data_IF_863866341492
#
_entry.id   IF_863866341492
#
_cell.length_a   1.000
_cell.length_b   1.000
_cell.length_c   1.000
_cell.angle_alpha   90.00
_cell.angle_beta   90.00
_cell.angle_gamma   90.00
#
_symmetry.space_group_name_H-M   'P 1'
#
loop_
_entity.id
_entity.type
_entity.pdbx_description
1 polymer ?
#
# COMPACT_ATOMS: atom_id res chain seq x y z
N UNK A 1 10.13 -18.95 48.19
CA UNK A 1 11.02 -17.87 47.60
C UNK A 1 11.42 -18.60 46.55
N UNK A 2 12.74 -18.99 46.55
CA UNK A 2 13.20 -19.63 44.95
C UNK A 2 12.55 -19.54 43.42
N UNK A 3 11.40 -20.01 43.04
CA UNK A 3 9.88 -20.08 42.18
C UNK A 3 9.57 -18.57 42.45
N UNK A 4 9.83 -17.59 43.29
CA UNK A 4 9.24 -16.52 42.91
C UNK A 4 10.11 -15.53 42.02
N UNK A 5 11.48 -15.66 42.72
CA UNK A 5 12.89 -14.86 42.18
C UNK A 5 12.95 -14.98 40.53
N UNK A 6 12.90 -16.87 40.36
CA UNK A 6 12.77 -17.44 39.02
C UNK A 6 11.65 -16.50 37.67
N UNK A 7 10.44 -16.60 38.47
CA UNK A 7 9.51 -15.51 37.89
C UNK A 7 9.71 -14.96 37.05
N UNK A 8 10.12 -13.91 38.74
CA UNK A 8 10.30 -12.40 38.52
C UNK A 8 11.49 -12.10 37.29
N UNK A 9 12.32 -13.05 37.56
CA UNK A 9 13.99 -13.14 36.35
C UNK A 9 12.79 -13.59 34.92
N UNK A 10 12.44 -14.09 35.01
CA UNK A 10 11.90 -14.68 33.58
C UNK A 10 10.67 -13.44 33.00
N UNK A 11 10.22 -12.52 33.84
CA UNK A 11 9.13 -11.37 33.70
C UNK A 11 9.78 -10.51 33.17
N UNK A 12 11.21 -10.26 34.19
CA UNK A 12 12.42 -8.93 33.88
C UNK A 12 12.69 -9.64 32.22
N UNK A 13 13.24 -10.73 32.39
CA UNK A 13 13.77 -11.23 31.39
C UNK A 13 12.58 -11.17 30.13
N UNK A 14 11.76 -11.21 30.17
CA UNK A 14 10.64 -10.82 28.23
C UNK A 14 10.34 -9.73 29.05
N UNK A 15 10.37 -8.74 29.85
CA UNK A 15 10.30 -7.52 29.66
C UNK A 15 11.41 -6.72 29.41
N UNK A 16 13.05 -7.10 29.44
CA UNK A 16 14.09 -6.86 28.99
C UNK A 16 13.91 -7.43 27.71
N UNK A 17 13.79 -8.15 26.85
CA UNK A 17 13.88 -8.61 25.64
C UNK A 17 13.24 -8.03 24.88
N UNK A 18 11.79 -7.64 25.25
CA UNK A 18 10.89 -6.24 24.58
C UNK A 18 11.88 -5.01 24.34
N UNK A 19 13.25 -4.90 25.50
CA UNK A 19 13.53 -3.15 25.35
C UNK A 19 14.92 -3.29 24.72
N UNK A 20 15.42 -4.74 24.41
CA UNK A 20 16.79 -4.47 24.00
C UNK A 20 17.08 -4.67 22.24
N UNK A 21 15.53 -4.33 21.46
CA UNK A 21 15.91 -3.97 19.84
C UNK A 21 15.33 -3.01 19.64
N UNK A 22 15.00 -1.44 20.27
CA UNK A 22 14.34 -0.43 19.91
C UNK A 22 15.09 0.04 18.44
N UNK A 23 14.47 -0.40 17.60
CA UNK A 23 15.01 -0.13 16.06
C UNK A 23 15.11 1.50 15.95
N UNK A 24 16.53 1.96 16.27
CA UNK A 24 16.79 3.56 16.04
C UNK A 24 16.15 4.15 14.86
N UNK A 25 15.21 4.45 14.29
CA UNK A 25 14.55 5.77 13.49
C UNK A 25 15.49 6.66 13.11
N UNK A 26 15.74 6.62 11.72
CA UNK A 26 16.64 8.23 11.74
C UNK A 26 16.34 8.40 10.14
N UNK A 27 15.46 9.76 10.51
CA UNK A 27 14.67 9.60 8.98
C UNK A 27 15.91 10.54 8.00
N UNK A 28 16.76 11.25 8.61
CA UNK A 28 18.01 11.59 7.54
C UNK A 28 18.95 10.54 7.07
N UNK A 29 19.80 10.02 8.05
CA UNK A 29 19.77 9.02 7.40
C UNK A 29 19.41 7.73 6.61
N UNK A 30 17.83 7.51 7.03
CA UNK A 30 17.19 6.40 6.18
C UNK A 30 16.92 7.23 4.52
N UNK A 31 16.73 8.00 4.73
CA UNK A 31 16.41 8.53 3.70
C UNK A 31 17.38 8.59 2.28
N UNK A 32 18.73 7.94 2.82
CA UNK A 32 19.92 7.81 1.92
C UNK A 32 19.70 6.71 1.26
N UNK A 33 19.14 5.84 1.61
CA UNK A 33 18.99 4.30 0.84
C UNK A 33 17.80 3.84 -0.48
N UNK A 34 17.17 5.69 -0.48
CA UNK A 34 16.39 6.33 -1.30
C UNK A 34 16.94 6.49 -2.97
N UNK A 35 16.12 6.04 -3.79
CA UNK A 35 17.01 6.19 -5.12
C UNK A 35 16.87 8.01 -5.31
N UNK A 36 17.60 8.46 -5.83
CA UNK A 36 17.49 10.28 -6.29
C UNK A 36 15.88 10.56 -6.20
N UNK A 37 14.85 10.00 -7.31
CA UNK A 37 14.03 10.44 -7.64
C UNK A 37 12.97 10.35 -6.33
N UNK A 38 12.97 9.23 -5.47
CA UNK A 38 12.28 9.36 -4.45
C UNK A 38 12.57 10.22 -2.91
N UNK A 39 14.40 10.19 -2.98
CA UNK A 39 14.66 11.46 -1.91
C UNK A 39 13.91 12.55 -2.42
N UNK A 40 14.41 13.17 -3.66
CA UNK A 40 13.77 14.30 -4.01
C UNK A 40 12.68 14.72 -3.98
N UNK A 41 11.15 13.78 -4.17
CA UNK A 41 10.09 13.83 -3.62
C UNK A 41 10.24 13.82 -2.58
N UNK A 42 10.50 13.38 -1.76
CA UNK A 42 10.37 13.29 0.07
C UNK A 42 10.67 14.57 0.21
N UNK A 43 11.83 15.08 -0.26
CA UNK A 43 12.14 16.57 0.23
C UNK A 43 10.86 17.25 0.00
N UNK A 44 10.64 17.17 -1.03
CA UNK A 44 9.87 18.75 -2.05
C UNK A 44 8.30 18.22 -1.16
N UNK A 45 7.88 17.23 -0.55
CA UNK A 45 6.54 16.91 0.09
C UNK A 45 6.72 16.97 1.94
N UNK A 46 8.37 16.50 2.48
CA UNK A 46 8.35 16.27 3.76
C UNK A 46 9.60 17.42 4.86
N UNK A 47 9.89 18.40 3.61
CA UNK A 47 11.05 18.98 4.16
C UNK A 47 10.73 20.80 4.17
N UNK A 48 10.47 21.44 5.06
CA UNK A 48 10.07 22.88 4.96
C UNK A 48 11.15 23.23 5.85
N UNK A 49 11.78 24.37 5.19
CA UNK A 49 13.16 25.10 6.14
C UNK A 49 13.88 24.49 6.21
N UNK A 50 14.36 23.24 5.78
CA UNK A 50 15.78 22.53 5.70
C UNK A 50 15.43 21.70 7.04
N UNK A 51 14.22 21.53 7.76
CA UNK A 51 13.48 20.94 8.35
C UNK A 51 12.80 19.59 8.05
N UNK A 52 12.97 18.31 8.23
CA UNK A 52 12.25 17.04 8.01
C UNK A 52 10.79 17.03 9.04
N UNK A 53 9.77 16.57 8.08
CA UNK A 53 8.41 16.82 8.91
C UNK A 53 8.22 15.64 8.79
N UNK A 54 8.13 14.73 10.10
CA UNK A 54 7.41 13.85 10.57
C UNK A 54 6.22 13.21 10.56
N UNK A 55 5.47 13.82 9.45
CA UNK A 55 4.25 13.54 9.67
C UNK A 55 3.70 12.14 9.12
N UNK A 56 2.36 11.64 9.35
CA UNK A 56 2.25 10.35 8.96
C UNK A 56 2.16 9.77 7.66
N UNK A 57 1.92 10.98 6.62
CA UNK A 57 2.25 10.41 5.27
C UNK A 57 3.71 10.85 4.84
N UNK A 58 4.82 11.10 5.24
CA UNK A 58 5.73 11.46 5.00
C UNK A 58 6.35 10.03 5.84
N UNK A 59 6.22 9.41 7.37
CA UNK A 59 6.92 8.30 7.42
C UNK A 59 6.26 7.22 6.61
N UNK A 60 5.13 6.93 6.52
CA UNK A 60 4.04 6.18 5.62
C UNK A 60 4.84 6.03 4.12
N UNK A 61 5.55 6.91 3.63
CA UNK A 61 6.27 6.63 2.34
C UNK A 61 7.30 6.43 2.54
N UNK A 62 8.17 6.74 3.51
CA UNK A 62 9.37 6.29 3.54
C UNK A 62 9.63 5.37 4.19
N UNK A 63 8.87 4.01 5.26
CA UNK A 63 8.57 2.93 5.31
C UNK A 63 8.25 2.55 4.11
N UNK A 64 7.40 2.65 3.02
CA UNK A 64 6.66 1.84 1.82
C UNK A 64 8.28 2.00 0.88
N UNK A 65 8.91 2.73 0.47
CA UNK A 65 10.39 2.71 -0.02
C UNK A 65 11.24 2.09 0.55
N UNK A 66 11.79 1.73 2.04
CA UNK A 66 12.92 0.80 2.54
C UNK A 66 12.11 -0.57 2.36
N UNK A 67 10.37 -0.86 2.60
CA UNK A 67 10.40 -1.96 1.97
C UNK A 67 10.61 -2.46 1.05
N UNK A 68 9.90 -1.72 0.03
CA UNK A 68 10.48 -2.03 -1.27
C UNK A 68 11.76 -2.12 -2.03
N UNK A 69 12.53 -1.50 -1.32
CA UNK A 69 14.10 -1.88 -1.69
C UNK A 69 14.49 -2.96 -0.94
N UNK A 70 13.93 -3.75 0.07
CA UNK A 70 14.49 -5.05 0.65
C UNK A 70 13.41 -5.90 -0.08
N UNK A 71 12.33 -5.80 -0.51
CA UNK A 71 11.36 -6.63 -0.99
C UNK A 71 11.96 -7.06 -2.96
N UNK A 72 12.62 -6.00 -3.15
CA UNK A 72 12.96 -5.81 -4.83
C UNK A 72 14.52 -6.32 -5.00
N UNK A 73 15.14 -6.14 -4.15
CA UNK A 73 16.71 -6.05 -4.22
C UNK A 73 16.63 -7.64 -3.91
N UNK A 74 17.49 -8.25 -5.12
CA UNK A 74 18.05 -9.61 -4.80
C UNK A 74 19.85 -9.82 -4.38
N UNK A 75 20.18 -8.37 -4.19
CA UNK A 75 21.32 -8.45 -3.55
C UNK A 75 21.36 -8.04 -2.11
N UNK A 76 20.66 -7.68 -1.23
CA UNK A 76 20.54 -7.18 -0.22
C UNK A 76 20.10 -8.39 0.86
N UNK A 77 20.59 -9.55 2.16
CA UNK A 77 20.48 -11.07 2.40
C UNK A 77 20.77 -10.58 4.02
N UNK A 78 20.32 -11.58 4.44
CA UNK A 78 20.42 -11.51 5.95
C UNK A 78 20.09 -10.54 6.61
N UNK A 79 21.19 -10.10 7.34
CA UNK A 79 20.79 -9.15 8.64
C UNK A 79 20.56 -7.64 8.08
N UNK A 80 21.00 -7.70 6.88
CA UNK A 80 21.03 -5.93 6.53
C UNK A 80 19.18 -5.77 5.45
N UNK A 81 18.45 -6.81 5.41
CA UNK A 81 17.54 -7.63 4.78
C UNK A 81 16.68 -7.03 6.32
N UNK A 82 16.59 -7.85 7.20
CA UNK A 82 15.89 -7.94 8.08
C UNK A 82 16.09 -6.36 9.16
N UNK A 83 17.11 -5.85 9.02
CA UNK A 83 17.61 -4.25 9.46
C UNK A 83 16.45 -3.38 8.44
N UNK A 84 16.35 -3.45 6.89
CA UNK A 84 15.66 -2.77 6.39
C UNK A 84 13.92 -2.96 6.10
N UNK A 85 13.64 -4.59 6.17
CA UNK A 85 11.86 -4.05 6.87
C UNK A 85 12.01 -4.12 8.05
N UNK A 86 12.63 -4.30 9.30
CA UNK A 86 12.56 -3.44 10.49
C UNK A 86 12.23 -2.40 10.66
N UNK A 87 12.96 -1.52 9.94
CA UNK A 87 13.11 -0.13 9.71
C UNK A 87 11.86 0.34 9.21
N UNK A 88 11.30 -0.50 7.82
CA UNK A 88 10.66 -0.09 7.14
C UNK A 88 8.75 -0.38 8.21
N UNK A 89 8.50 -1.33 8.17
CA UNK A 89 7.77 -1.93 9.26
C UNK A 89 7.39 -0.64 10.69
N UNK A 90 8.65 -0.66 10.97
CA UNK A 90 8.72 0.79 12.16
C UNK A 90 7.68 1.67 11.82
N UNK A 91 8.65 2.39 10.49
CA UNK A 91 7.86 3.34 10.31
C UNK A 91 6.68 3.75 9.93
N UNK A 92 5.91 2.39 9.73
CA UNK A 92 4.59 2.29 9.12
C UNK A 92 3.98 2.06 10.45
N UNK A 93 3.88 1.50 11.58
CA UNK A 93 3.57 1.64 12.72
C UNK A 93 3.38 3.18 13.99
N UNK A 94 4.55 3.63 13.42
CA UNK A 94 4.32 5.21 13.77
C UNK A 94 3.30 5.86 13.12
N UNK A 95 3.55 5.77 11.40
CA UNK A 95 2.48 5.89 11.06
C UNK A 95 0.97 5.94 11.07
N UNK A 96 0.92 4.71 11.57
CA UNK A 96 -0.66 4.10 11.87
C UNK A 96 -0.76 4.51 13.14
N UNK A 97 -0.19 4.90 13.72
CA UNK A 97 -0.06 5.52 15.31
C UNK A 97 -0.71 7.05 15.32
N UNK A 98 0.06 7.66 14.40
CA UNK A 98 -0.25 9.15 14.19
C UNK A 98 -1.33 9.41 13.07
N UNK A 99 -1.95 8.08 12.94
CA UNK A 99 -3.50 8.40 12.06
C UNK A 99 -3.52 8.13 10.89
N UNK A 100 -2.28 7.78 10.34
CA UNK A 100 -2.12 7.21 9.02
C UNK A 100 -2.76 6.00 8.05
N UNK A 101 -4.22 6.14 8.03
CA UNK A 101 -5.22 5.03 7.50
C UNK A 101 -4.26 3.84 6.19
N UNK A 102 -3.43 4.85 5.26
CA UNK A 102 -3.08 4.10 4.48
C UNK A 102 -1.48 3.28 4.92
N UNK A 103 -0.81 3.88 6.06
CA UNK A 103 -0.32 2.45 6.78
C UNK A 103 -0.57 1.60 7.03
N UNK A 104 -1.45 1.61 7.59
CA UNK A 104 -2.83 0.49 8.52
C UNK A 104 -2.78 -0.50 7.30
N UNK A 105 -3.43 0.05 6.12
CA UNK A 105 -3.82 -0.83 4.96
C UNK A 105 -1.91 -1.60 4.33
N UNK A 106 -1.02 -0.61 4.21
CA UNK A 106 0.62 -1.37 4.27
C UNK A 106 0.80 -2.28 4.95
N UNK A 107 0.39 -2.28 6.33
CA UNK A 107 1.15 -3.07 7.34
C UNK A 107 -0.27 -4.45 7.19
N UNK A 108 -1.39 -4.45 6.60
CA UNK A 108 -1.97 -5.35 6.41
C UNK A 108 -1.83 -6.05 4.95
N UNK A 109 -1.11 -5.41 4.10
CA UNK A 109 -0.69 -6.13 2.91
C UNK A 109 0.58 -6.80 2.79
N UNK A 110 1.75 -5.97 4.19
CA UNK A 110 3.30 -6.39 4.57
C UNK A 110 2.56 -7.75 5.06
N UNK A 111 1.84 -8.13 6.05
CA UNK A 111 1.62 -9.42 6.93
C UNK A 111 0.93 -10.65 6.06
N UNK A 112 0.31 -10.21 5.03
CA UNK A 112 -0.61 -11.11 4.35
C UNK A 112 0.44 -11.70 3.04
N UNK A 113 1.51 -11.04 3.02
CA UNK A 113 2.55 -12.27 1.93
C UNK A 113 2.99 -12.98 2.30
N UNK A 114 2.69 -14.05 2.22
CA UNK A 114 3.28 -15.72 2.54
C UNK A 114 4.68 -15.76 1.80
N UNK A 115 5.27 -14.89 1.26
CA UNK A 115 7.20 -15.31 0.79
C UNK A 115 7.41 -14.60 1.76
N UNK A 116 7.28 -13.47 2.75
CA UNK A 116 7.59 -13.17 3.75
C UNK A 116 7.90 -13.44 5.00
N UNK A 117 8.94 -13.69 6.08
CA UNK A 117 9.34 -14.40 7.26
C UNK A 117 8.26 -13.92 8.39
N UNK A 118 7.55 -12.93 8.02
CA UNK A 118 7.06 -12.11 9.43
C UNK A 118 5.41 -12.14 8.57
N UNK A 119 4.77 -13.17 7.52
CA UNK A 119 3.53 -13.70 7.09
C UNK A 119 2.61 -14.07 8.61
N UNK A 120 1.50 -13.48 8.62
CA UNK A 120 0.72 -13.57 10.20
C UNK A 120 -0.46 -12.78 9.35
N UNK A 121 -1.49 -13.89 8.95
CA UNK A 121 -2.81 -13.06 8.55
C UNK A 121 -3.68 -12.67 9.40
N UNK A 122 -3.52 -13.32 10.99
CA UNK A 122 -3.74 -12.28 11.79
C UNK A 122 -3.89 -11.04 12.35
N UNK A 123 -2.80 -10.46 12.18
CA UNK A 123 -1.82 -9.07 12.39
C UNK A 123 -2.51 -8.70 11.08
N UNK A 124 -2.55 -9.58 9.64
CA UNK A 124 -2.50 -8.69 8.35
C UNK A 124 -4.27 -8.12 8.73
N UNK A 125 -5.02 -9.18 8.97
CA UNK A 125 -6.65 -8.81 9.57
C UNK A 125 -6.41 -7.78 10.41
N UNK A 126 -6.31 -8.11 11.33
CA UNK A 126 -6.13 -6.80 12.67
C UNK A 126 -5.60 -5.24 12.09
N UNK A 127 -4.60 -5.16 10.82
CA UNK A 127 -4.34 -3.92 10.97
C UNK A 127 -5.42 -3.57 9.31
N UNK A 128 -6.14 -4.14 8.82
CA UNK A 128 -7.05 -4.02 8.06
C UNK A 128 -8.37 -3.75 8.52
N UNK A 129 -8.79 -4.31 9.79
CA UNK A 129 -9.73 -3.64 10.66
C UNK A 129 -9.67 -2.76 11.32
N UNK A 130 -8.68 -2.60 11.54
CA UNK A 130 -8.33 -0.40 12.25
C UNK A 130 -8.39 0.62 11.05
N UNK A 131 -7.57 0.11 9.81
CA UNK A 131 -8.01 0.99 8.69
C UNK A 131 -9.53 0.94 8.18
N UNK A 132 -10.33 0.18 8.18
CA UNK A 132 -11.57 0.48 7.95
C UNK A 132 -12.62 1.46 9.37
N UNK A 133 -12.16 1.09 10.36
CA UNK A 133 -12.68 1.62 11.79
C UNK A 133 -12.54 2.72 11.61
N UNK A 134 -11.10 3.35 11.07
CA UNK A 134 -10.49 4.75 11.29
C UNK A 134 -11.66 5.67 9.99
N UNK A 135 -11.67 4.81 9.10
CA UNK A 135 -12.47 5.50 7.71
C UNK A 135 -14.00 5.35 8.47
N UNK A 136 -14.90 4.60 8.88
CA UNK A 136 -16.15 4.48 9.65
C UNK A 136 -16.12 6.02 10.82
N UNK A 137 -15.07 6.07 11.45
CA UNK A 137 -15.16 6.94 12.55
C UNK A 137 -14.99 8.69 12.02
N UNK A 138 -13.98 8.95 11.02
CA UNK A 138 -14.28 10.14 9.89
C UNK A 138 -15.19 10.50 9.22
N UNK A 139 -15.76 9.06 8.67
CA UNK A 139 -16.91 9.71 7.78
C UNK A 139 -17.97 9.81 9.07
N UNK A 140 -18.06 9.61 10.49
CA UNK A 140 -19.10 10.00 11.71
C UNK A 140 -18.95 11.39 11.84
N UNK A 141 -17.63 11.51 11.92
CA UNK A 141 -16.90 13.46 12.38
C UNK A 141 -17.55 14.19 11.19
N UNK A 142 -17.44 14.19 10.49
CA UNK A 142 -17.63 14.77 9.13
C UNK A 142 -19.26 15.17 8.91
N UNK A 143 -20.51 13.73 9.27
CA UNK A 143 -21.35 13.88 8.79
C UNK A 143 -22.07 14.55 10.22
N UNK A 144 -21.25 14.76 11.70
CA UNK A 144 -21.79 15.52 12.49
C UNK A 144 -21.44 17.13 12.38
N UNK A 145 -20.55 17.53 11.57
CA UNK A 145 -20.04 18.84 11.68
C UNK A 145 -20.84 19.18 10.12
N UNK A 146 -21.67 18.27 9.30
CA UNK A 146 -23.11 18.86 8.06
C UNK A 146 -24.02 19.27 8.05
N UNK A 147 -24.24 18.88 9.70
CA UNK A 147 -26.18 19.20 9.96
C UNK A 147 -26.23 20.93 9.96
N UNK A 148 -24.97 21.55 9.70
CA UNK A 148 -24.61 23.04 9.31
C UNK A 148 -24.63 23.69 8.20
N UNK A 149 -24.08 22.76 6.90
CA UNK A 149 -23.54 23.11 5.64
C UNK A 149 -24.34 22.71 4.63
N UNK A 150 -24.69 23.36 3.66
CA UNK A 150 -26.04 22.56 2.40
C UNK A 150 -24.96 21.60 1.90
N UNK A 151 -26.06 20.47 1.50
CA UNK A 151 -25.44 19.34 0.18
C UNK A 151 -24.91 19.82 -1.27
N UNK A 152 -23.64 20.09 -0.99
CA UNK A 152 -23.28 20.11 -2.24
C UNK A 152 -22.66 18.46 -2.58
N UNK A 153 -23.89 17.90 -3.67
CA UNK A 153 -23.60 16.65 -4.36
C UNK A 153 -22.31 16.12 -4.76
N UNK A 154 -21.13 16.23 -3.50
CA UNK A 154 -19.73 15.72 -3.99
C UNK A 154 -19.91 14.65 -4.69
N UNK A 155 -19.26 14.44 -5.87
CA UNK A 155 -18.95 13.02 -7.23
C UNK A 155 -18.16 12.28 -6.00
N UNK A 156 -19.02 10.81 -5.72
CA UNK A 156 -17.86 10.01 -4.84
C UNK A 156 -17.18 9.18 -6.19
N UNK A 157 -16.14 9.60 -6.05
CA UNK A 157 -15.00 8.87 -6.97
C UNK A 157 -14.70 7.54 -6.60
N UNK A 158 -15.39 6.70 -5.39
CA UNK A 158 -14.97 5.12 -5.35
C UNK A 158 -15.07 4.69 -6.57
N UNK A 159 -15.74 4.97 -7.30
CA UNK A 159 -16.10 4.06 -8.67
C UNK A 159 -14.81 4.46 -9.58
N UNK A 160 -14.16 5.33 -9.85
CA UNK A 160 -13.26 6.08 -10.25
C UNK A 160 -11.46 5.35 -9.99
N UNK A 161 -11.92 5.35 -8.48
CA UNK A 161 -10.71 5.11 -7.93
C UNK A 161 -10.30 3.59 -8.08
N UNK A 162 -11.77 2.51 -8.10
CA UNK A 162 -11.73 1.54 -8.45
C UNK A 162 -11.31 1.08 -9.70
N UNK A 163 -11.91 1.52 -10.69
CA UNK A 163 -12.02 1.49 -12.50
C UNK A 163 -10.07 1.84 -12.53
N UNK A 164 -10.06 2.90 -12.38
CA UNK A 164 -8.58 2.96 -12.10
C UNK A 164 -7.14 2.02 -11.60
N UNK A 165 -8.07 1.50 -10.36
CA UNK A 165 -7.05 0.20 -9.68
C UNK A 165 -7.10 -0.79 -10.74
N UNK A 166 -8.44 -0.89 -11.36
CA UNK A 166 -8.59 -2.81 -11.80
C UNK A 166 -7.65 -2.50 -13.48
N UNK A 167 -7.63 -1.00 -14.23
CA UNK A 167 -7.14 -1.14 -15.50
C UNK A 167 -5.82 -0.94 -14.84
N UNK A 168 -4.95 -0.46 -14.20
CA UNK A 168 -3.88 -0.82 -13.59
C UNK A 168 -3.30 -2.25 -13.32
N UNK A 169 -4.08 -3.06 -12.66
CA UNK A 169 -4.29 -4.67 -12.61
C UNK A 169 -4.19 -5.11 -13.88
N UNK A 170 -4.98 -5.10 -14.90
CA UNK A 170 -4.98 -5.39 -16.17
C UNK A 170 -3.66 -4.83 -17.26
N UNK A 171 -3.35 -3.86 -16.86
CA UNK A 171 -1.89 -3.59 -17.32
C UNK A 171 -0.84 -4.22 -17.36
N UNK A 172 -0.37 -4.56 -16.14
CA UNK A 172 0.39 -5.57 -15.16
C UNK A 172 0.08 -6.53 -15.66
N UNK A 173 -0.96 -7.70 -15.81
CA UNK A 173 -1.19 -8.78 -16.18
C UNK A 173 -0.96 -8.57 -17.86
N UNK A 174 -1.13 -7.83 -18.79
CA UNK A 174 -1.22 -7.50 -20.03
C UNK A 174 0.83 -7.71 -20.36
N UNK A 175 1.27 -6.79 -19.98
CA UNK A 175 2.41 -6.30 -20.43
C UNK A 175 3.74 -7.52 -19.09
N UNK A 176 3.49 -8.40 -18.76
CA UNK A 176 4.10 -9.37 -17.94
C UNK A 176 3.55 -10.49 -19.37
N UNK A 177 2.72 -10.71 -19.77
CA UNK A 177 3.08 -11.77 -21.07
C UNK A 177 2.89 -11.51 -22.48
N UNK A 178 2.64 -9.92 -22.74
CA UNK A 178 2.10 -9.55 -24.01
C UNK A 178 3.15 -10.27 -25.33
N UNK A 179 4.58 -10.54 -24.96
CA UNK A 179 5.66 -11.15 -26.04
C UNK A 179 5.70 -12.66 -25.62
N UNK A 180 5.11 -13.30 -24.82
CA UNK A 180 4.90 -14.58 -24.67
C UNK A 180 3.87 -15.59 -25.06
N UNK A 181 4.50 -17.02 -25.35
CA UNK A 181 3.71 -17.96 -26.16
C UNK A 181 2.26 -17.88 -25.25
N UNK A 182 2.17 -18.28 -23.70
CA UNK A 182 1.20 -17.83 -22.96
C UNK A 182 0.73 -16.64 -22.32
N UNK A 183 -0.55 -15.97 -22.89
CA UNK A 183 -0.66 -14.51 -22.14
C UNK A 183 -2.17 -14.72 -21.19
N UNK A 184 -1.81 -13.40 -19.95
CA UNK A 184 -2.62 -13.48 -19.20
C UNK A 184 -4.02 -12.77 -19.92
N UNK A 185 -4.03 -12.31 -20.70
CA UNK A 185 -4.90 -11.72 -21.22
C UNK A 185 -4.06 -11.03 -22.66
N UNK A 186 -5.01 -11.18 -23.76
CA UNK A 186 -4.86 -11.16 -25.19
C UNK A 186 -4.89 -9.25 -25.47
N UNK A 187 -4.21 -9.16 -26.87
CA UNK A 187 -4.49 -7.86 -27.14
C UNK A 187 -5.59 -6.83 -27.29
N UNK A 188 -7.01 -7.61 -27.88
CA UNK A 188 -8.23 -7.67 -27.71
C UNK A 188 -8.44 -7.19 -26.69
N UNK A 189 -8.99 -8.03 -25.56
CA UNK A 189 -9.33 -8.00 -23.96
C UNK A 189 -8.46 -6.70 -23.08
N UNK A 190 -7.65 -6.94 -23.58
CA UNK A 190 -6.73 -5.49 -23.15
C UNK A 190 -6.68 -4.04 -24.17
N UNK A 191 -7.33 -4.16 -25.20
CA UNK A 191 -7.89 -2.73 -25.70
C UNK A 191 -9.33 -2.84 -25.25
N UNK A 192 -9.98 -3.76 -25.18
CA UNK A 192 -11.39 -3.42 -24.74
C UNK A 192 -11.65 -3.37 -23.49
N UNK A 193 -10.87 -3.43 -22.73
CA UNK A 193 -10.73 -2.83 -21.09
C UNK A 193 -10.16 -1.54 -21.04
N UNK A 194 -9.61 -1.12 -21.86
CA UNK A 194 -9.24 0.38 -21.97
C UNK A 194 -10.19 1.28 -22.94
N UNK A 195 -11.09 0.56 -23.88
CA UNK A 195 -11.89 1.19 -24.16
C UNK A 195 -13.38 1.37 -22.77
N UNK A 196 -13.29 0.14 -22.17
CA UNK A 196 -14.33 -0.09 -21.27
C UNK A 196 -14.38 1.32 -20.14
N UNK A 197 -12.75 1.16 -19.76
CA UNK A 197 -12.47 2.02 -19.05
C UNK A 197 -12.66 3.46 -19.40
N UNK A 198 -12.03 4.07 -20.46
CA UNK A 198 -12.37 5.25 -21.25
C UNK A 198 -14.01 6.00 -21.57
N UNK A 199 -15.11 4.74 -21.49
CA UNK A 199 -16.29 5.21 -21.24
C UNK A 199 -17.05 5.32 -19.94
N UNK A 200 -16.13 4.62 -18.91
CA UNK A 200 -16.42 4.95 -17.61
C UNK A 200 -16.42 6.44 -16.98
N UNK A 201 -15.22 6.71 -17.45
CA UNK A 201 -14.37 8.24 -17.41
C UNK A 201 -15.75 9.11 -18.00
N UNK A 202 -15.93 8.64 -19.27
CA UNK A 202 -16.82 9.94 -19.97
C UNK A 202 -18.25 9.97 -19.47
N UNK A 203 -18.82 8.63 -18.90
CA UNK A 203 -20.11 8.50 -18.13
C UNK A 203 -20.08 9.23 -16.79
N UNK A 204 -19.07 9.32 -16.31
CA UNK A 204 -19.09 9.90 -14.68
C UNK A 204 -18.15 11.46 -15.55
N UNK A 205 -18.38 12.20 -16.27
CA UNK A 205 -18.11 13.13 -16.44
C UNK A 205 -16.66 14.16 -16.04
N UNK A 206 -15.64 12.63 -15.55
CA UNK A 206 -14.22 13.17 -14.53
C UNK A 206 -13.16 14.01 -15.64
N UNK A 207 -13.01 15.25 -15.33
CA UNK A 207 -11.82 15.93 -16.31
C UNK A 207 -10.59 15.71 -16.20
N UNK A 208 -9.63 15.74 -17.25
CA UNK A 208 -8.66 15.33 -17.58
C UNK A 208 -7.76 15.47 -16.07
N UNK A 209 -7.05 16.37 -15.51
CA UNK A 209 -7.13 17.43 -14.31
C UNK A 209 -7.14 16.57 -13.14
N UNK A 210 -8.58 15.80 -12.92
CA UNK A 210 -8.92 14.90 -12.18
C UNK A 210 -8.37 13.63 -11.98
N UNK A 211 -8.62 13.00 -13.24
CA UNK A 211 -8.30 12.02 -13.84
C UNK A 211 -6.87 11.46 -13.57
N UNK A 212 -5.83 12.83 -13.42
CA UNK A 212 -5.00 12.70 -13.45
C UNK A 212 -4.01 12.69 -11.30
N UNK A 213 -4.82 13.26 -11.15
CA UNK A 213 -4.90 13.27 -9.65
C UNK A 213 -5.30 12.13 -8.98
N UNK A 214 -6.69 11.59 -9.51
CA UNK A 214 -6.83 10.31 -9.14
C UNK A 214 -6.11 8.77 -9.36
N UNK A 215 -5.31 9.02 -11.16
CA UNK A 215 -4.08 8.09 -11.11
C UNK A 215 -3.24 7.94 -10.55
N UNK A 216 -2.51 9.49 -9.84
CA UNK A 216 -1.53 9.31 -8.89
C UNK A 216 -1.97 8.97 -7.69
N UNK A 217 -2.74 9.44 -6.86
CA UNK A 217 -3.45 8.54 -5.20
C UNK A 217 -3.29 7.26 -5.67
N UNK A 218 -4.38 7.01 -6.32
CA UNK A 218 -4.28 4.92 -6.78
C UNK A 218 -2.72 4.30 -6.77
N UNK A 219 -1.63 5.00 -7.69
CA UNK A 219 -0.22 4.48 -7.93
C UNK A 219 0.72 4.67 -6.30
N UNK A 220 -0.26 5.65 -5.44
CA UNK A 220 0.93 5.70 -4.71
C UNK A 220 0.19 4.91 -3.20
N UNK A 221 -1.27 5.19 -2.66
CA UNK A 221 -1.98 4.06 -2.18
C UNK A 221 -2.10 2.05 -2.54
N UNK A 222 -1.58 1.91 -4.18
CA UNK A 222 -1.48 0.70 -4.28
C UNK A 222 -0.48 0.03 -4.39
N UNK A 223 0.76 1.02 -4.25
CA UNK A 223 2.35 0.55 -4.57
C UNK A 223 2.53 -1.32 -4.08
N UNK A 224 2.63 -1.48 -3.23
CA UNK A 224 2.94 -2.93 -2.65
C UNK A 224 1.81 -3.57 -3.15
N UNK A 225 0.44 -3.83 -3.04
CA UNK A 225 0.04 -4.59 -4.17
C UNK A 225 0.05 -5.21 -5.91
N UNK A 226 0.64 -3.45 -6.36
CA UNK A 226 0.83 -3.70 -7.95
C UNK A 226 2.52 -4.30 -7.74
N UNK A 227 2.98 -4.44 -6.78
CA UNK A 227 4.41 -4.81 -6.41
C UNK A 227 4.70 -6.19 -6.13
N UNK A 228 3.76 -6.77 -5.62
CA UNK A 228 3.50 -8.00 -5.01
C UNK A 228 2.83 -8.93 -6.47
N UNK A 229 1.58 -8.41 -6.89
CA UNK A 229 1.20 -8.53 -8.49
C UNK A 229 2.27 -9.01 -9.64
N UNK A 230 3.11 -7.60 -9.35
CA UNK A 230 4.34 -7.83 -10.77
C UNK A 230 5.27 -9.35 -10.24
N UNK A 231 5.41 -9.34 -9.29
CA UNK A 231 5.92 -10.75 -9.10
C UNK A 231 5.75 -12.06 -8.87
N UNK A 232 4.08 -11.76 -8.63
CA UNK A 232 3.71 -13.33 -8.61
C UNK A 232 3.45 -13.67 -10.11
N UNK A 233 3.51 -12.20 -10.85
CA UNK A 233 3.32 -13.09 -12.61
C UNK A 233 4.45 -13.21 -13.62
N UNK A 234 5.69 -13.16 -12.85
CA UNK A 234 7.37 -13.24 -13.22
C UNK A 234 6.76 -14.73 -14.46
N UNK A 235 5.78 -15.72 -13.90
CA UNK A 235 6.09 -16.79 -14.95
C UNK A 235 4.53 -16.93 -14.80
N UNK A 236 4.20 -17.48 -16.45
CA UNK A 236 2.78 -17.79 -16.24
C UNK A 236 1.91 -19.05 -15.53
N UNK A 237 0.75 -18.79 -14.49
CA UNK A 237 0.08 -19.94 -14.35
C UNK A 237 -1.17 -19.58 -14.49
N UNK A 238 -2.57 -20.85 -14.27
CA UNK A 238 -3.48 -20.67 -14.17
C UNK A 238 -4.46 -19.53 -13.22
N UNK A 239 -4.05 -19.60 -12.04
CA UNK A 239 -4.57 -18.87 -11.24
C UNK A 239 -3.90 -17.02 -11.17
N UNK A 240 -3.26 -17.09 -12.18
CA UNK A 240 -2.96 -15.49 -11.91
C UNK A 240 -3.91 -15.43 -13.18
N UNK A 241 -4.16 -16.19 -14.68
CA UNK A 241 -4.66 -16.03 -15.66
C UNK A 241 -6.58 -15.92 -15.13
N UNK A 242 -6.57 -16.53 -14.32
CA UNK A 242 -8.54 -16.47 -13.64
C UNK A 242 -8.49 -15.16 -12.87
N UNK A 243 -7.48 -14.41 -12.36
CA UNK A 243 -7.66 -13.45 -11.63
C UNK A 243 -7.44 -12.37 -12.41
N UNK A 244 -6.39 -12.48 -13.75
CA UNK A 244 -6.90 -11.51 -14.99
C UNK A 244 -8.61 -11.51 -15.63
N UNK A 245 -8.57 -12.59 -15.69
CA UNK A 245 -9.91 -12.53 -16.26
C UNK A 245 -11.05 -11.96 -15.04
N UNK A 246 -11.17 -12.56 -14.06
CA UNK A 246 -12.00 -11.84 -13.05
C UNK A 246 -11.80 -10.29 -13.02
N UNK A 247 -10.76 -9.72 -13.25
CA UNK A 247 -10.24 -8.20 -12.87
C UNK A 247 -10.86 -7.63 -14.20
N UNK A 248 -10.89 -8.10 -15.57
CA UNK A 248 -11.63 -7.64 -16.38
C UNK A 248 -13.13 -7.32 -16.54
N UNK A 249 -13.46 -8.53 -16.14
CA UNK A 249 -15.08 -9.11 -15.86
C UNK A 249 -15.38 -7.77 -14.78
N UNK A 250 -14.55 -7.55 -13.55
CA UNK A 250 -15.41 -6.62 -12.76
C UNK A 250 -15.26 -5.37 -12.99
N UNK A 251 -14.14 -4.71 -14.22
CA UNK A 251 -14.09 -3.19 -15.06
C UNK A 251 -15.40 -3.27 -15.84
N UNK A 252 -15.83 -4.44 -16.64
CA UNK A 252 -16.86 -4.56 -17.71
C UNK A 252 -18.12 -4.19 -16.31
N UNK A 253 -18.43 -4.59 -15.46
CA UNK A 253 -19.44 -4.53 -14.31
C UNK A 253 -19.30 -2.75 -14.10
N UNK A 254 -18.44 -2.47 -13.78
CA UNK A 254 -18.37 -1.46 -13.29
C UNK A 254 -18.71 0.07 -14.81
N UNK A 255 -18.86 -0.67 -15.95
CA UNK A 255 -19.35 0.34 -17.11
C UNK A 255 -20.94 0.29 -16.88
N UNK A 256 -21.26 -1.41 -17.03
CA UNK A 256 -22.63 -1.29 -17.37
C UNK A 256 -23.40 -0.79 -15.88
N UNK A 257 -23.07 -0.30 -14.73
CA UNK A 257 -23.23 0.23 -13.44
C UNK A 257 -22.86 2.03 -13.14
#
# INVERSE_FOLDING_TARGET
>A
MKNILVIIFLLVYLLYSKFIYSIEINVKEDLTFLKKNDQALFLKNCEKSKIILETSECLNFLGIKLFLIGYRNQNISGLELESLYSKAINYLEIASENGSKQALKNLGWIFSNKELSFFDLEKSSLYFSKSNKAEIIKRKNLDKNTEKKEMNRTINYSDIILAITLIKKIEIYFEATKSKKNKYLTIEQYNDAKNSFKRIIEKKQVTKETLVELEKKVLESSVLIFSFLKDDIKTFNKENFNQAHQTLEKLKFLLKN
#
